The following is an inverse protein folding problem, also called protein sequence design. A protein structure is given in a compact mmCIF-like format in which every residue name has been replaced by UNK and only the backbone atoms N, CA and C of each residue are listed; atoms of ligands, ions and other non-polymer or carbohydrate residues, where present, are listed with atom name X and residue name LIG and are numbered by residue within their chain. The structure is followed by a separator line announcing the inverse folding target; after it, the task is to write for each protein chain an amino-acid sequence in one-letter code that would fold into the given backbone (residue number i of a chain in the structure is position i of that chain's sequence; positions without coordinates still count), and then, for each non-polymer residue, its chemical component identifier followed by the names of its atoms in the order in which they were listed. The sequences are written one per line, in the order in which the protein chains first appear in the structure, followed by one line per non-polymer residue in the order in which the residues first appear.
data_IF_302424043593
#
_entry.id   IF_302424043593
#
_cell.length_a   1.000
_cell.length_b   1.000
_cell.length_c   1.000
_cell.angle_alpha   90.00
_cell.angle_beta   90.00
_cell.angle_gamma   90.00
#
_symmetry.space_group_name_H-M   'P 1'
#
loop_
_entity.id
_entity.type
_entity.pdbx_description
1 polymer ?
#
# COMPACT_ATOMS: atom_id res chain seq x y z
N UNK A 1 -1.26 17.81 -23.55
CA UNK A 1 -1.26 19.14 -23.33
C UNK A 1 0.24 18.40 -24.64
N UNK A 2 0.07 20.08 -25.82
CA UNK A 2 1.08 20.43 -26.78
C UNK A 2 2.92 20.06 -26.18
N UNK A 3 3.78 19.04 -27.13
CA UNK A 3 4.93 19.31 -26.40
C UNK A 3 5.65 20.12 -26.90
N UNK A 4 5.31 21.03 -27.88
CA UNK A 4 6.16 22.09 -28.85
C UNK A 4 6.01 23.27 -27.48
N UNK A 5 4.95 23.20 -26.55
CA UNK A 5 4.30 24.56 -25.62
C UNK A 5 5.85 24.40 -24.18
N UNK A 6 6.16 23.23 -24.24
CA UNK A 6 7.02 22.86 -22.64
C UNK A 6 8.60 22.78 -23.65
N UNK A 7 9.11 23.36 -24.40
CA UNK A 7 10.27 22.82 -24.66
C UNK A 7 11.67 22.48 -23.54
N UNK A 8 11.68 23.30 -22.58
CA UNK A 8 12.59 23.08 -21.64
C UNK A 8 11.92 21.39 -20.30
N UNK A 9 11.04 21.45 -20.31
CA UNK A 9 10.34 20.52 -20.03
C UNK A 9 10.44 18.89 -20.55
N UNK A 10 10.66 19.01 -22.11
CA UNK A 10 10.92 17.89 -22.82
C UNK A 10 12.68 17.76 -23.41
N UNK A 11 12.71 18.89 -23.15
CA UNK A 11 14.63 18.32 -22.91
C UNK A 11 15.35 18.15 -21.78
N UNK A 12 14.29 18.07 -20.49
CA UNK A 12 14.61 17.71 -19.27
C UNK A 12 14.39 16.42 -19.08
N UNK A 13 13.16 15.91 -19.98
CA UNK A 13 12.80 14.28 -19.58
C UNK A 13 13.74 13.66 -20.46
N UNK A 14 13.96 14.18 -21.59
CA UNK A 14 14.79 13.98 -22.87
C UNK A 14 16.27 13.42 -21.89
N UNK A 15 16.71 14.21 -21.28
CA UNK A 15 17.77 13.86 -20.73
C UNK A 15 18.04 13.46 -19.85
N UNK A 16 17.33 13.27 -19.06
CA UNK A 16 17.15 12.41 -17.65
C UNK A 16 16.27 10.92 -17.67
N UNK A 17 15.67 10.71 -18.93
CA UNK A 17 14.90 9.19 -19.50
C UNK A 17 13.63 9.27 -18.71
N UNK A 18 13.12 10.59 -18.41
CA UNK A 18 11.57 10.67 -17.62
C UNK A 18 10.36 10.58 -18.62
N UNK A 19 10.81 9.70 -19.23
CA UNK A 19 9.55 9.23 -20.20
C UNK A 19 8.94 7.65 -19.98
N UNK A 20 7.45 7.26 -19.59
CA UNK A 20 6.68 6.64 -19.62
C UNK A 20 5.76 6.34 -20.57
N UNK A 21 6.00 5.15 -21.25
CA UNK A 21 4.29 4.40 -21.87
C UNK A 21 3.67 4.36 -21.10
N UNK A 22 3.71 3.53 -19.83
CA UNK A 22 2.90 3.33 -18.26
C UNK A 22 2.97 4.62 -17.69
N UNK A 23 1.44 5.51 -17.91
CA UNK A 23 1.50 6.66 -16.38
C UNK A 23 0.43 6.17 -15.24
N UNK A 24 0.43 5.26 -15.78
CA UNK A 24 -0.31 4.38 -14.12
C UNK A 24 0.71 4.19 -13.34
N UNK A 25 1.66 3.00 -13.88
CA UNK A 25 2.84 2.25 -12.87
C UNK A 25 3.60 3.64 -12.91
N UNK A 26 3.97 4.65 -13.90
CA UNK A 26 5.05 5.81 -13.31
C UNK A 26 4.15 6.86 -13.45
N UNK A 27 2.78 7.07 -12.67
CA UNK A 27 2.32 8.36 -12.93
C UNK A 27 3.26 9.49 -12.15
N UNK A 28 4.76 9.89 -11.72
CA UNK A 28 5.44 10.66 -11.64
C UNK A 28 6.70 10.94 -12.69
N UNK A 29 6.31 10.10 -13.80
CA UNK A 29 7.34 10.49 -14.89
C UNK A 29 5.45 11.31 -16.23
N UNK A 30 6.95 11.84 -16.87
CA UNK A 30 5.89 12.19 -18.41
C UNK A 30 5.59 11.38 -19.14
N UNK A 31 4.28 10.83 -19.77
CA UNK A 31 3.59 9.91 -20.73
C UNK A 31 3.81 11.06 -21.90
N UNK A 32 4.29 9.69 -22.76
CA UNK A 32 4.51 9.95 -24.32
C UNK A 32 3.82 10.74 -24.93
N UNK A 33 2.03 10.87 -24.88
CA UNK A 33 0.80 11.00 -25.46
C UNK A 33 0.91 10.42 -26.67
N UNK A 34 0.68 10.87 -27.78
CA UNK A 34 0.54 10.20 -29.44
C UNK A 34 1.74 9.98 -29.80
N UNK A 35 3.03 10.25 -28.91
CA UNK A 35 4.37 9.82 -29.45
C UNK A 35 5.04 10.76 -30.32
N UNK A 36 4.53 12.03 -30.35
CA UNK A 36 5.03 12.94 -31.13
C UNK A 36 4.56 14.70 -30.92
N UNK A 37 3.15 14.70 -31.01
CA UNK A 37 2.84 15.69 -30.81
C UNK A 37 2.37 16.24 -29.41
N UNK A 38 2.06 15.40 -28.62
CA UNK A 38 1.33 15.38 -27.10
C UNK A 38 2.09 14.86 -26.09
N UNK A 39 1.95 15.12 -24.97
CA UNK A 39 2.34 14.76 -23.67
C UNK A 39 1.34 14.42 -22.69
N UNK A 40 1.79 13.60 -21.91
CA UNK A 40 0.76 13.89 -20.30
C UNK A 40 1.45 13.85 -19.21
N UNK A 41 1.14 14.83 -18.29
CA UNK A 41 1.98 15.55 -17.16
C UNK A 41 2.02 14.25 -15.85
N UNK A 42 2.68 14.34 -15.28
CA UNK A 42 2.66 13.14 -13.74
C UNK A 42 1.58 13.87 -13.58
N UNK A 43 1.09 12.73 -12.55
CA UNK A 43 -0.36 12.71 -11.77
C UNK A 43 0.00 12.73 -10.30
N UNK A 44 -0.16 13.73 -9.69
CA UNK A 44 0.34 13.94 -7.42
C UNK A 44 -0.82 13.55 -7.16
N UNK A 45 -1.67 14.14 -7.92
CA UNK A 45 -3.41 13.75 -7.29
C UNK A 45 -3.25 13.08 -6.00
N UNK A 46 -3.66 12.88 -4.89
CA UNK A 46 -4.26 12.03 -3.73
C UNK A 46 -2.68 11.14 -3.78
N UNK A 47 -1.71 11.84 -3.37
CA UNK A 47 -0.31 10.75 -3.97
C UNK A 47 0.88 11.98 -2.86
N UNK A 48 1.18 11.24 -2.19
CA UNK A 48 3.01 11.51 -1.10
C UNK A 48 4.22 11.32 -1.99
N UNK A 49 5.04 12.14 -1.78
CA UNK A 49 5.99 12.28 -2.82
C UNK A 49 7.45 11.56 -1.65
N UNK A 50 7.82 10.46 -1.96
CA UNK A 50 9.29 9.61 -1.72
C UNK A 50 10.02 10.29 -2.22
N UNK A 51 11.53 10.22 -1.55
CA UNK A 51 12.93 10.09 -2.08
C UNK A 51 13.36 8.81 -2.15
N UNK A 52 13.93 8.39 -3.18
CA UNK A 52 14.09 7.38 -3.88
C UNK A 52 15.52 7.19 -4.60
N UNK A 53 16.39 6.42 -4.20
CA UNK A 53 17.75 6.20 -5.10
C UNK A 53 17.40 5.34 -6.12
N UNK A 54 16.41 4.90 -6.31
CA UNK A 54 15.95 3.90 -8.13
C UNK A 54 14.56 4.52 -8.03
N UNK A 55 13.57 4.01 -9.19
CA UNK A 55 12.87 3.77 -9.75
C UNK A 55 11.92 5.58 -9.68
N UNK A 56 12.45 6.32 -9.87
CA UNK A 56 12.50 7.82 -10.42
C UNK A 56 10.99 7.68 -10.73
N UNK A 57 9.71 8.43 -10.68
CA UNK A 57 8.43 8.39 -11.25
C UNK A 57 7.47 7.16 -10.94
N UNK A 58 8.28 6.26 -10.08
CA UNK A 58 7.03 4.72 -9.75
C UNK A 58 5.92 5.27 -8.86
N UNK A 59 5.13 4.86 -9.09
CA UNK A 59 4.01 4.62 -8.20
C UNK A 59 3.77 3.48 -7.68
N UNK A 60 3.81 4.09 -6.33
CA UNK A 60 3.82 3.29 -4.72
C UNK A 60 2.13 3.28 -4.31
N UNK A 61 2.03 1.52 -4.06
CA UNK A 61 0.72 1.87 -3.20
C UNK A 61 0.68 1.94 -1.88
N UNK A 62 -0.39 2.29 -1.09
CA UNK A 62 -1.03 2.28 -0.15
C UNK A 62 -0.40 1.18 0.73
N UNK A 63 -0.17 0.84 1.80
CA UNK A 63 0.73 -0.14 2.22
C UNK A 63 0.79 0.19 4.05
N UNK A 64 0.26 -0.48 5.02
CA UNK A 64 1.10 -0.58 6.50
C UNK A 64 1.76 -2.51 6.75
N UNK A 65 2.39 -1.97 7.79
CA UNK A 65 3.08 -3.83 8.34
C UNK A 65 1.13 -4.25 8.31
N UNK A 66 1.23 -5.25 8.48
CA UNK A 66 0.14 -6.37 9.28
C UNK A 66 0.41 -6.03 10.57
N UNK A 67 -0.97 -5.91 11.37
CA UNK A 67 -1.21 -6.15 12.67
C UNK A 67 -1.75 -7.52 12.82
N UNK A 68 -1.34 -8.56 14.14
CA UNK A 68 -1.37 -9.26 14.46
C UNK A 68 -1.40 -9.53 15.81
N UNK A 69 -2.48 -10.03 16.21
CA UNK A 69 -2.86 -10.68 17.51
C UNK A 69 -3.25 -11.94 18.51
N UNK A 70 -2.96 -12.36 18.89
CA UNK A 70 -4.18 -13.69 19.80
C UNK A 70 -3.79 -13.68 21.28
N UNK A 71 -5.26 -13.98 21.60
CA UNK A 71 -5.34 -14.22 23.01
C UNK A 71 -6.33 -15.45 23.27
N UNK A 72 -6.11 -16.16 24.22
CA UNK A 72 -6.99 -16.85 25.04
C UNK A 72 -8.27 -16.74 25.62
N UNK A 73 -9.06 -16.68 25.12
CA UNK A 73 -10.74 -16.65 26.39
C UNK A 73 -11.75 -17.34 26.49
N UNK A 74 -12.49 -17.65 27.27
CA UNK A 74 -13.48 -18.36 27.67
C UNK A 74 -14.78 -16.94 26.98
N UNK A 75 -15.53 -18.24 26.15
CA UNK A 75 -16.80 -17.49 25.22
C UNK A 75 -17.86 -18.57 25.94
N UNK A 76 -19.12 -18.11 26.19
CA UNK A 76 -20.98 -17.96 25.86
C UNK A 76 -21.17 -18.88 24.47
N UNK A 77 -22.45 -19.44 24.87
CA UNK A 77 -22.80 -19.89 23.25
C UNK A 77 -23.58 -18.74 21.84
N UNK A 78 -22.86 -18.08 22.27
CA UNK A 78 -23.41 -16.85 21.13
C UNK A 78 -22.42 -16.06 20.84
N UNK A 79 -21.03 -16.29 20.39
CA UNK A 79 -20.15 -15.14 20.07
C UNK A 79 -20.66 -15.18 18.60
N UNK A 80 -20.51 -14.14 17.96
CA UNK A 80 -20.55 -13.66 16.76
C UNK A 80 -18.84 -12.90 16.33
N UNK A 81 -18.26 -13.59 15.33
CA UNK A 81 -16.84 -12.54 15.36
C UNK A 81 -16.94 -11.77 14.00
N UNK A 82 -16.31 -10.82 13.64
CA UNK A 82 -16.15 -9.92 12.87
C UNK A 82 -15.42 -9.29 12.51
N UNK A 83 -15.30 -8.84 11.24
CA UNK A 83 -13.83 -7.80 11.06
C UNK A 83 -12.22 -8.99 11.43
N UNK A 84 -11.89 -7.79 11.77
CA UNK A 84 -10.01 -8.95 12.18
C UNK A 84 -10.22 -9.73 12.92
N UNK A 85 -11.31 -9.75 13.50
CA UNK A 85 -11.12 -10.80 14.87
C UNK A 85 -11.83 -12.17 14.04
N UNK A 86 -10.98 -13.39 14.70
CA UNK A 86 -11.70 -14.64 13.99
C UNK A 86 -10.76 -15.48 15.38
N UNK A 87 -11.52 -16.83 15.35
CA UNK A 87 -11.04 -18.09 16.06
C UNK A 87 -10.36 -19.19 15.64
N UNK A 88 -9.34 -19.47 16.20
CA UNK A 88 -8.29 -20.80 15.92
C UNK A 88 -8.76 -22.00 17.16
N UNK A 89 -9.69 -23.00 16.38
CA UNK A 89 -10.32 -24.23 17.42
C UNK A 89 -11.64 -23.93 18.19
N UNK A 90 -12.81 -24.67 18.81
CA UNK A 90 -13.59 -24.65 19.17
C UNK A 90 -12.97 -25.32 20.51
N UNK A 91 -11.97 -26.11 20.79
CA UNK A 91 -11.68 -26.66 22.45
C UNK A 91 -9.88 -26.60 22.53
N UNK A 92 -9.84 -24.95 22.57
CA UNK A 92 -8.03 -25.46 23.38
C UNK A 92 -8.82 -25.44 25.02
N UNK A 93 -8.41 -26.93 25.08
CA UNK A 93 -9.17 -27.05 26.96
C UNK A 93 -7.60 -26.76 27.49
N UNK A 94 -8.13 -25.91 28.59
CA UNK A 94 -6.81 -25.71 29.56
C UNK A 94 -6.82 -26.16 29.95
N UNK A 95 -5.88 -27.15 31.25
CA UNK A 95 -5.72 -28.00 32.10
C UNK A 95 -6.84 -28.03 33.06
N UNK A 96 -7.72 -27.21 33.33
CA UNK A 96 -7.90 -26.88 34.97
C UNK A 96 -9.40 -26.10 34.66
N UNK A 97 -10.42 -27.01 33.75
CA UNK A 97 -11.52 -26.48 33.91
C UNK A 97 -12.70 -27.80 33.45
N UNK A 98 -13.25 -27.92 34.79
CA UNK A 98 -14.07 -29.44 35.06
C UNK A 98 -15.47 -29.28 34.39
N UNK A 99 -15.89 -28.05 33.80
CA UNK A 99 -17.05 -27.75 33.54
C UNK A 99 -17.69 -27.95 32.02
N UNK A 100 -18.57 -28.86 31.40
CA UNK A 100 -18.23 -29.02 30.04
C UNK A 100 -19.52 -28.11 29.34
N UNK A 101 -19.30 -26.75 29.65
CA UNK A 101 -21.04 -26.15 28.74
C UNK A 101 -19.57 -24.40 28.53
N UNK A 102 -18.25 -24.60 28.61
CA UNK A 102 -17.95 -23.30 28.00
C UNK A 102 -16.78 -23.29 27.30
N UNK A 103 -16.56 -23.03 25.62
CA UNK A 103 -16.02 -23.03 24.94
C UNK A 103 -14.62 -22.26 25.32
N UNK A 104 -13.34 -22.57 25.25
CA UNK A 104 -11.95 -22.03 25.25
C UNK A 104 -11.73 -21.63 23.82
N UNK A 105 -11.57 -20.48 23.20
CA UNK A 105 -11.07 -20.56 21.94
C UNK A 105 -9.95 -19.54 22.34
N UNK A 106 -8.87 -19.52 21.09
CA UNK A 106 -7.97 -18.95 20.68
C UNK A 106 -8.81 -17.55 19.84
N UNK A 107 -8.94 -16.42 20.26
CA UNK A 107 -9.22 -15.47 19.78
C UNK A 107 -8.15 -14.86 18.85
N UNK A 108 -7.94 -14.83 17.66
CA UNK A 108 -6.78 -14.35 16.84
C UNK A 108 -7.39 -12.84 15.93
N UNK A 109 -6.26 -12.34 15.82
CA UNK A 109 -6.37 -10.61 15.65
C UNK A 109 -5.81 -10.30 13.89
N UNK A 110 -6.42 -10.07 12.95
CA UNK A 110 -5.41 -9.95 11.97
C UNK A 110 -5.92 -8.96 11.13
N UNK A 111 -5.57 -7.40 10.88
CA UNK A 111 -5.79 -6.39 10.14
C UNK A 111 -6.12 -6.59 8.95
N UNK A 112 -5.38 -7.44 7.98
CA UNK A 112 -5.35 -7.53 6.68
C UNK A 112 -6.94 -7.95 6.40
N UNK A 113 -7.61 -9.07 7.45
CA UNK A 113 -9.06 -9.19 7.18
C UNK A 113 -10.00 -8.51 6.73
N UNK A 114 -9.76 -7.12 7.94
CA UNK A 114 -10.74 -6.08 7.72
C UNK A 114 -9.91 -5.40 6.17
N UNK A 115 -8.57 -5.00 6.10
CA UNK A 115 -8.57 -4.18 5.27
C UNK A 115 -7.24 -4.28 4.22
N UNK A 116 -7.25 -4.58 3.52
CA UNK A 116 -5.75 -5.16 2.25
C UNK A 116 -4.65 -3.74 2.46
N UNK A 117 -4.94 -3.17 2.57
CA UNK A 117 -3.72 -2.39 3.38
C UNK A 117 -2.58 -2.77 4.25
N UNK A 118 -3.09 -3.56 5.17
CA UNK A 118 -2.81 -4.13 6.38
C UNK A 118 -1.74 -5.31 5.87
N UNK A 119 -0.48 -5.54 5.94
CA UNK A 119 0.65 -6.42 5.36
C UNK A 119 0.80 -6.52 3.47
N UNK A 120 0.28 -4.91 3.01
CA UNK A 120 1.21 -4.30 2.06
C UNK A 120 2.34 -4.29 1.83
N UNK A 121 3.16 -3.71 3.31
CA UNK A 121 4.61 -2.97 2.72
C UNK A 121 4.85 -3.58 4.62
N UNK A 122 6.10 -2.99 4.24
CA UNK A 122 6.57 -3.62 5.85
C UNK A 122 7.13 -2.23 6.51
N UNK A 123 6.54 -1.05 6.51
CA UNK A 123 6.86 -0.07 6.63
C UNK A 123 5.66 0.79 6.27
N UNK A 124 4.95 1.64 7.04
CA UNK A 124 3.91 2.93 6.56
C UNK A 124 4.42 3.46 5.51
N UNK A 125 3.64 2.93 4.50
CA UNK A 125 3.27 3.76 3.05
C UNK A 125 2.42 4.52 2.95
N UNK A 126 1.96 5.66 2.79
CA UNK A 126 0.83 6.31 2.05
C UNK A 126 0.80 6.08 0.38
N UNK A 127 0.04 6.07 -0.17
CA UNK A 127 0.03 6.13 -1.51
C UNK A 127 0.89 7.42 -2.20
N UNK A 128 2.38 6.88 -3.14
CA UNK A 128 3.30 7.81 -2.87
C UNK A 128 3.85 7.58 -4.43
N UNK A 129 4.77 8.84 -4.80
CA UNK A 129 5.62 8.93 -6.19
C UNK A 129 6.96 9.00 -5.59
N UNK A 130 7.71 7.90 -6.38
CA UNK A 130 9.32 8.09 -6.13
C UNK A 130 9.92 9.32 -6.91
N UNK A 131 10.88 10.40 -5.98
CA UNK A 131 11.67 10.74 -6.68
C UNK A 131 12.94 11.10 -6.47
N UNK A 132 13.63 11.41 -7.38
CA UNK A 132 15.40 11.84 -7.08
C UNK A 132 15.93 13.19 -6.46
N UNK A 133 16.17 13.61 -5.52
CA UNK A 133 16.31 15.08 -5.09
C UNK A 133 17.97 15.02 -5.97
N UNK A 134 17.53 16.38 -6.45
CA UNK A 134 18.46 17.24 -7.07
C UNK A 134 18.89 18.84 -6.46
N UNK A 135 19.74 18.51 -5.96
CA UNK A 135 20.66 19.81 -5.46
C UNK A 135 21.14 20.28 -6.40
N UNK A 136 20.53 21.87 -6.28
CA UNK A 136 21.46 22.62 -7.73
C UNK A 136 21.85 23.80 -6.68
N UNK A 137 23.80 23.72 -7.18
CA UNK A 137 24.02 24.67 -6.57
C UNK A 137 25.10 25.73 -7.40
#
# INVERSE_FOLDING_TARGET
MQRADYPRLVALADKHDLWTDDVTANAGLFGRGDGAVTMVLPNWTDRMVQFAGDGAGASIAAGLPNITGAFVARYHDLNEWAGCFDHEGRNYVPYYVTEKSSQIHKTIFDASRSSPVYGASETVQPAAIKLMPIIRY
#
